data_IF_954579095152
#
_entry.id   IF_954579095152
#
_cell.length_a   1.000
_cell.length_b   1.000
_cell.length_c   1.000
_cell.angle_alpha   90.00
_cell.angle_beta   90.00
_cell.angle_gamma   90.00
#
_symmetry.space_group_name_H-M   'P 1'
#
loop_
_entity.id
_entity.type
_entity.pdbx_description
1 polymer ?
#
# COMPACT_ATOMS: atom_id res chain seq x y z
N UNK A 1 -7.45 9.15 -7.90
CA UNK A 1 -7.38 10.38 -7.45
C UNK A 1 -7.48 9.37 -5.99
N UNK A 2 -6.29 8.92 -5.08
CA UNK A 2 -5.67 8.19 -3.89
C UNK A 2 -4.97 8.62 -3.20
N UNK A 3 -4.33 9.59 -3.57
CA UNK A 3 -2.83 9.96 -2.52
C UNK A 3 -3.00 11.33 -2.11
N UNK A 4 -3.11 11.60 -0.76
CA UNK A 4 -3.25 12.39 -0.15
C UNK A 4 -4.79 13.14 -0.41
N UNK A 5 -5.28 13.87 -0.78
CA UNK A 5 -6.98 14.58 -0.68
C UNK A 5 -7.34 14.32 -2.38
N UNK A 6 -6.28 14.17 -3.21
CA UNK A 6 -6.88 14.10 -4.86
C UNK A 6 -6.18 15.54 -5.35
N UNK A 7 -5.87 16.48 -4.83
CA UNK A 7 -5.81 17.93 -5.50
C UNK A 7 -4.24 18.16 -4.94
N UNK A 8 -3.33 19.48 -5.33
CA UNK A 8 -1.95 19.52 -5.24
C UNK A 8 -1.81 21.23 -5.20
N UNK A 9 -0.94 21.60 -4.37
CA UNK A 9 -0.54 22.83 -5.26
C UNK A 9 0.46 23.13 -6.05
N UNK A 10 0.09 23.89 -6.94
CA UNK A 10 1.32 23.71 -8.32
C UNK A 10 2.69 24.45 -7.74
N UNK A 11 4.00 24.64 -7.77
CA UNK A 11 4.90 25.69 -7.63
C UNK A 11 5.86 25.16 -8.88
N UNK A 12 5.61 25.62 -9.95
CA UNK A 12 5.99 25.60 -10.81
C UNK A 12 7.79 25.44 -11.24
N UNK A 13 8.19 26.90 -10.17
CA UNK A 13 9.70 27.24 -10.22
C UNK A 13 10.17 26.49 -9.10
N UNK A 14 9.98 25.20 -8.47
CA UNK A 14 10.38 24.23 -7.52
C UNK A 14 9.60 23.04 -7.53
N UNK A 15 8.84 22.67 -8.67
CA UNK A 15 9.00 21.23 -9.00
C UNK A 15 8.86 20.80 -10.31
N UNK A 16 9.82 20.14 -11.02
CA UNK A 16 10.37 19.88 -12.07
C UNK A 16 8.50 19.21 -13.39
N UNK A 17 7.47 18.45 -13.11
CA UNK A 17 6.73 17.95 -13.25
C UNK A 17 5.83 18.95 -13.07
N UNK A 18 5.51 20.46 -12.67
CA UNK A 18 4.75 21.29 -12.22
C UNK A 18 5.42 22.63 -13.41
N UNK A 19 6.89 22.72 -13.71
CA UNK A 19 7.20 23.53 -14.18
C UNK A 19 7.34 22.74 -16.06
N UNK A 20 7.34 21.49 -16.32
CA UNK A 20 6.88 21.43 -17.75
C UNK A 20 5.33 21.74 -17.74
N UNK A 21 4.65 21.45 -17.10
CA UNK A 21 3.28 21.45 -16.94
C UNK A 21 3.00 23.34 -17.32
N UNK A 22 3.30 24.08 -16.38
CA UNK A 22 3.71 25.30 -16.50
C UNK A 22 3.78 25.95 -17.95
N UNK A 23 5.00 25.54 -18.40
CA UNK A 23 5.56 26.01 -19.87
C UNK A 23 4.69 25.59 -20.77
N UNK A 24 3.87 24.24 -20.96
CA UNK A 24 3.15 23.45 -21.72
C UNK A 24 2.07 24.56 -22.31
N UNK A 25 0.96 24.96 -20.98
CA UNK A 25 -0.04 25.68 -20.85
C UNK A 25 0.05 27.32 -20.39
N UNK A 26 1.51 27.73 -20.48
CA UNK A 26 1.80 29.30 -20.46
C UNK A 26 1.67 29.83 -19.32
N UNK A 27 1.50 29.49 -18.16
CA UNK A 27 1.42 29.25 -16.49
C UNK A 27 2.60 29.81 -16.06
N UNK A 28 1.73 30.87 -15.05
CA UNK A 28 3.48 31.48 -14.05
C UNK A 28 3.78 30.49 -13.75
N UNK A 29 5.22 30.79 -13.52
CA UNK A 29 6.60 30.50 -12.97
C UNK A 29 7.00 31.80 -11.94
N UNK A 30 6.71 31.20 -10.78
CA UNK A 30 7.07 32.25 -9.87
C UNK A 30 8.78 32.14 -9.18
N UNK A 31 9.47 32.20 -9.20
CA UNK A 31 11.09 31.73 -7.99
C UNK A 31 10.44 32.09 -6.79
N UNK A 32 10.67 32.02 -5.85
CA UNK A 32 10.37 32.08 -4.27
C UNK A 32 12.06 30.72 -3.48
N UNK A 33 12.32 30.36 -4.18
CA UNK A 33 13.47 29.72 -3.45
C UNK A 33 15.10 29.99 -4.49
N UNK A 34 16.01 31.01 -3.66
CA UNK A 34 17.18 30.75 -4.25
C UNK A 34 18.20 30.01 -3.44
N UNK A 35 19.73 30.10 -4.68
CA UNK A 35 21.00 28.85 -3.94
C UNK A 35 21.68 29.90 -3.90
N UNK A 36 22.61 29.92 -3.17
CA UNK A 36 23.82 31.22 -3.24
C UNK A 36 24.53 30.22 -4.02
N UNK A 37 25.30 31.15 -5.22
CA UNK A 37 26.55 30.83 -5.89
C UNK A 37 26.03 30.43 -7.60
N UNK A 38 23.89 30.32 -7.62
CA UNK A 38 23.36 30.33 -8.63
C UNK A 38 22.37 31.44 -9.01
N UNK A 39 23.25 32.41 -10.18
CA UNK A 39 22.68 33.56 -10.42
C UNK A 39 21.57 33.53 -11.73
N UNK A 40 21.80 32.80 -12.24
CA UNK A 40 20.20 33.06 -13.47
C UNK A 40 19.01 31.65 -13.08
N UNK A 41 18.11 31.97 -12.92
CA UNK A 41 16.73 31.96 -12.89
C UNK A 41 16.02 31.80 -13.98
N UNK A 42 15.77 30.34 -15.20
CA UNK A 42 15.63 31.03 -16.74
C UNK A 42 13.40 30.11 -16.47
N UNK A 43 12.83 31.01 -16.75
CA UNK A 43 11.36 30.74 -17.18
C UNK A 43 11.08 29.71 -18.19
N UNK A 44 12.33 29.50 -18.89
CA UNK A 44 12.05 28.50 -20.05
C UNK A 44 12.76 27.83 -20.03
N UNK A 45 13.68 27.09 -19.17
CA UNK A 45 14.51 26.00 -19.24
C UNK A 45 14.71 25.15 -17.38
N UNK A 46 14.49 24.04 -16.86
CA UNK A 46 14.46 23.47 -16.11
C UNK A 46 15.95 23.09 -15.60
N UNK A 47 16.68 23.63 -14.50
CA UNK A 47 18.13 23.60 -13.98
C UNK A 47 17.62 22.40 -12.59
N UNK A 48 18.24 21.50 -12.37
CA UNK A 48 17.95 20.66 -10.99
C UNK A 48 18.28 21.07 -9.59
N UNK A 49 18.97 22.40 -9.77
CA UNK A 49 18.91 23.00 -8.43
C UNK A 49 17.61 23.83 -7.71
N UNK A 50 17.14 23.77 -9.05
CA UNK A 50 15.45 24.60 -8.62
C UNK A 50 15.04 24.00 -7.64
N UNK A 51 14.81 22.45 -7.71
CA UNK A 51 14.52 21.44 -6.62
C UNK A 51 15.49 21.19 -5.50
N UNK A 52 16.53 22.74 -5.11
CA UNK A 52 17.43 22.05 -4.06
C UNK A 52 17.00 22.25 -2.27
N UNK A 53 16.56 21.61 -1.73
CA UNK A 53 16.30 21.85 -0.19
C UNK A 53 17.26 21.82 0.68
N UNK A 54 18.68 21.87 0.58
CA UNK A 54 19.54 21.61 1.42
C UNK A 54 20.30 23.25 1.00
N UNK A 55 20.73 23.81 -0.03
CA UNK A 55 21.55 24.90 -0.02
C UNK A 55 20.34 25.92 -0.24
N UNK A 56 19.10 26.13 -0.54
CA UNK A 56 18.25 26.56 -1.27
C UNK A 56 18.04 27.69 0.72
N UNK A 57 17.53 28.97 -0.12
CA UNK A 57 17.05 30.07 1.47
C UNK A 57 15.60 30.36 -0.13
N UNK A 58 14.65 30.82 1.18
CA UNK A 58 13.01 31.52 0.97
C UNK A 58 13.64 32.85 0.15
N UNK A 59 13.32 33.26 -0.93
CA UNK A 59 12.88 34.85 -1.63
C UNK A 59 11.64 35.08 -2.37
N UNK A 60 11.37 36.29 -2.29
CA UNK A 60 10.05 36.51 -2.86
C UNK A 60 9.07 36.28 -2.38
N UNK A 61 9.29 35.80 -0.63
CA UNK A 61 8.36 35.06 0.34
C UNK A 61 8.01 36.07 1.50
N UNK A 62 8.30 36.94 1.94
CA UNK A 62 8.13 38.42 2.83
C UNK A 62 8.76 37.73 4.16
N UNK A 63 7.83 38.31 5.28
CA UNK A 63 8.45 37.60 6.21
C UNK A 63 9.55 36.45 6.11
N UNK A 64 9.48 35.26 5.49
CA UNK A 64 9.96 34.35 5.25
C UNK A 64 11.47 34.03 4.60
N UNK A 65 11.75 35.44 4.02
CA UNK A 65 12.57 35.39 3.08
C UNK A 65 14.17 35.36 3.94
N UNK A 66 14.67 34.46 3.12
CA UNK A 66 16.34 34.69 4.11
C UNK A 66 16.15 32.59 4.84
N UNK A 67 14.97 32.57 5.71
CA UNK A 67 14.81 31.46 5.96
C UNK A 67 15.51 30.03 4.89
N UNK A 68 16.00 29.03 5.39
CA UNK A 68 16.28 27.49 4.76
C UNK A 68 15.07 26.69 5.01
N UNK A 69 15.19 25.49 4.32
CA UNK A 69 14.38 24.39 3.91
C UNK A 69 13.55 24.34 5.30
N UNK A 70 14.19 23.56 6.62
CA UNK A 70 13.25 22.98 7.70
C UNK A 70 12.48 24.58 8.27
N UNK A 71 13.59 25.17 8.63
CA UNK A 71 12.89 26.86 9.36
C UNK A 71 12.14 27.21 8.34
N UNK A 72 12.08 27.49 7.08
CA UNK A 72 10.50 27.88 6.40
C UNK A 72 9.24 27.07 6.36
N UNK A 73 9.38 25.31 6.76
CA UNK A 73 8.52 24.68 6.58
C UNK A 73 7.76 24.86 7.94
N UNK A 74 8.86 24.99 9.46
CA UNK A 74 8.17 24.88 10.57
C UNK A 74 7.23 26.60 10.43
N UNK A 75 7.96 27.00 10.05
CA UNK A 75 7.38 29.02 10.79
C UNK A 75 5.63 29.11 9.61
N UNK A 76 5.97 28.37 8.12
CA UNK A 76 5.17 28.20 7.43
C UNK A 76 3.83 27.53 8.22
N UNK A 77 4.00 26.59 8.66
CA UNK A 77 3.23 25.79 9.00
C UNK A 77 2.47 25.92 10.48
N UNK A 78 3.14 26.80 11.07
CA UNK A 78 2.84 27.77 12.38
C UNK A 78 2.08 28.42 12.27
N UNK A 79 1.94 28.86 10.82
CA UNK A 79 1.14 30.67 10.66
C UNK A 79 -0.05 30.28 10.06
N UNK A 80 -0.20 28.83 9.43
CA UNK A 80 -1.10 28.19 8.51
C UNK A 80 -1.98 27.85 10.00
N UNK A 81 -1.56 26.98 11.08
CA UNK A 81 -2.39 26.51 11.83
C UNK A 81 -2.75 27.44 12.65
N UNK A 82 -2.20 28.74 13.00
CA UNK A 82 -2.90 29.72 13.50
C UNK A 82 -3.72 30.27 12.78
N UNK A 83 -4.10 29.88 11.82
CA UNK A 83 -5.22 30.62 11.09
C UNK A 83 -5.99 29.91 10.79
N UNK A 84 -6.08 28.72 11.03
CA UNK A 84 -7.08 27.28 10.44
C UNK A 84 -7.22 27.05 9.41
N UNK A 85 -6.02 27.44 8.53
CA UNK A 85 -6.08 27.11 6.80
C UNK A 85 -5.01 25.67 6.61
N UNK A 86 -4.28 24.76 7.90
CA UNK A 86 -4.01 23.81 7.56
C UNK A 86 -2.45 23.46 8.93
N UNK A 87 -2.29 21.67 9.05
CA UNK A 87 -1.56 21.83 9.43
C UNK A 87 -0.51 20.65 8.77
N UNK A 88 1.05 20.13 9.13
CA UNK A 88 1.67 19.40 9.00
C UNK A 88 0.73 17.81 9.33
N UNK A 89 1.05 17.29 7.97
CA UNK A 89 0.41 15.81 7.70
C UNK A 89 1.62 15.08 7.32
N UNK A 90 1.80 13.43 8.04
CA UNK A 90 2.68 12.70 7.55
C UNK A 90 1.90 12.04 6.52
N UNK A 91 2.49 11.50 5.37
CA UNK A 91 1.59 10.45 4.67
C UNK A 91 2.71 9.09 4.12
N UNK A 92 1.70 8.06 3.44
CA UNK A 92 2.80 6.98 2.84
C UNK A 92 2.22 6.84 2.25
N UNK A 93 3.34 6.72 0.66
CA UNK A 93 2.82 6.22 -0.50
C UNK A 93 2.48 4.86 -0.75
N UNK A 94 2.81 4.12 0.16
CA UNK A 94 2.00 2.59 0.88
C UNK A 94 0.55 2.84 0.67
N UNK A 95 0.09 1.65 -0.30
CA UNK A 95 -1.38 1.25 -0.36
C UNK A 95 -1.66 0.16 0.41
N UNK A 96 -3.19 -0.19 0.71
CA UNK A 96 -3.37 -1.64 1.48
C UNK A 96 -3.12 -2.80 0.14
N UNK A 97 -3.28 -3.95 0.49
CA UNK A 97 -2.80 -4.91 -0.20
C UNK A 97 -3.81 -5.68 -0.91
N UNK A 98 -4.87 -5.18 -1.61
CA UNK A 98 -5.92 -6.26 -2.68
C UNK A 98 -4.94 -7.30 -2.08
N UNK A 99 -5.62 -7.96 -1.42
CA UNK A 99 -5.84 -9.73 -1.52
C UNK A 99 -6.55 -10.74 -2.93
N UNK A 100 -7.60 -9.89 -2.83
CA UNK A 100 -8.62 -11.18 -3.70
C UNK A 100 -8.56 -10.80 -5.28
N UNK A 101 -8.46 -12.25 -5.83
CA UNK A 101 -7.91 -12.61 -6.83
C UNK A 101 -9.36 -13.26 -7.58
N UNK A 102 -9.78 -12.53 -9.14
CA UNK A 102 -10.78 -13.24 -9.91
C UNK A 102 -10.05 -14.33 -10.52
N UNK A 103 -9.80 -15.65 -9.89
CA UNK A 103 -8.80 -17.16 -10.20
C UNK A 103 -9.13 -18.10 -9.72
N UNK A 104 -8.89 -19.25 -10.28
CA UNK A 104 -9.66 -20.15 -9.77
C UNK A 104 -8.34 -20.46 -8.88
N UNK A 105 -7.44 -21.10 -9.59
CA UNK A 105 -6.08 -21.28 -8.65
C UNK A 105 -5.27 -20.93 -7.45
N UNK A 106 -6.24 -21.00 -6.35
CA UNK A 106 -5.39 -20.19 -5.07
C UNK A 106 -6.28 -20.78 -3.96
N UNK A 107 -6.16 -20.15 -2.96
CA UNK A 107 -7.03 -20.41 -1.93
C UNK A 107 -8.01 -19.73 -1.52
N UNK A 108 -9.41 -20.27 -0.91
CA UNK A 108 -10.09 -19.54 -1.07
C UNK A 108 -10.96 -19.12 -0.27
N UNK A 109 -11.15 -17.59 -0.28
CA UNK A 109 -11.30 -16.63 1.06
C UNK A 109 -12.62 -16.72 1.57
N UNK A 110 -12.37 -17.00 3.16
CA UNK A 110 -13.30 -17.68 3.87
C UNK A 110 -14.33 -16.95 4.42
N UNK A 111 -15.21 -16.25 3.63
CA UNK A 111 -15.88 -15.35 4.01
C UNK A 111 -17.70 -15.73 3.16
N UNK A 112 -18.77 -15.50 3.76
CA UNK A 112 -19.61 -16.02 3.61
C UNK A 112 -21.21 -14.65 3.21
N UNK A 113 -21.34 -14.61 1.80
CA UNK A 113 -22.55 -13.23 1.39
C UNK A 113 -23.29 -13.60 2.01
N UNK A 114 -24.01 -13.14 3.11
CA UNK A 114 -25.78 -12.93 3.90
C UNK A 114 -26.78 -11.67 3.27
N UNK A 115 -27.81 -11.92 2.45
CA UNK A 115 -28.17 -10.84 2.46
C UNK A 115 -28.85 -9.94 3.95
N UNK A 116 -28.94 -11.07 4.80
CA UNK A 116 -29.68 -10.84 6.11
C UNK A 116 -28.26 -9.88 7.04
N UNK A 117 -27.11 -10.38 7.12
CA UNK A 117 -26.07 -10.54 7.82
C UNK A 117 -24.76 -9.92 7.47
N UNK A 118 -24.99 -9.34 5.70
CA UNK A 118 -23.52 -8.90 5.36
C UNK A 118 -22.47 -10.42 4.86
N UNK A 119 -21.56 -9.21 5.71
CA UNK A 119 -20.10 -10.72 4.73
C UNK A 119 -19.81 -11.16 6.59
N UNK A 120 -19.85 -12.32 6.17
CA UNK A 120 -19.99 -13.51 7.58
C UNK A 120 -18.74 -14.42 7.30
N UNK A 121 -17.78 -14.24 8.53
CA UNK A 121 -16.45 -15.27 8.38
C UNK A 121 -17.30 -17.01 8.30
N UNK A 122 -16.58 -17.96 7.88
CA UNK A 122 -16.97 -19.16 8.47
C UNK A 122 -15.98 -18.77 9.17
N UNK A 123 -17.34 -20.20 10.13
CA UNK A 123 -16.63 -20.35 11.34
C UNK A 123 -15.42 -21.25 11.29
N UNK A 124 -14.41 -21.43 12.58
CA UNK A 124 -13.35 -22.04 12.00
C UNK A 124 -13.38 -23.93 12.42
N UNK A 125 -14.61 -24.20 13.09
CA UNK A 125 -14.19 -25.59 12.47
C UNK A 125 -15.01 -26.08 10.88
N UNK A 126 -15.57 -25.52 10.38
CA UNK A 126 -15.77 -25.70 8.83
C UNK A 126 -14.62 -25.34 7.96
N UNK A 127 -13.70 -24.43 8.75
CA UNK A 127 -12.00 -24.64 7.70
C UNK A 127 -11.52 -26.03 7.50
N UNK A 128 -10.91 -26.27 6.75
CA UNK A 128 -10.79 -25.16 5.82
C UNK A 128 -12.05 -25.32 4.33
N UNK A 129 -12.21 -24.21 3.88
CA UNK A 129 -12.95 -23.88 2.45
C UNK A 129 -12.39 -24.65 1.28
N UNK A 130 -12.69 -25.87 1.26
CA UNK A 130 -11.97 -26.49 0.70
C UNK A 130 -12.02 -26.22 -1.31
N UNK A 131 -11.44 -25.98 -1.77
CA UNK A 131 -10.93 -25.38 -3.11
C UNK A 131 -11.48 -26.86 -3.95
N UNK A 132 -12.71 -26.73 -5.20
CA UNK A 132 -13.02 -27.57 -5.70
C UNK A 132 -12.07 -28.52 -6.93
N UNK A 133 -11.66 -29.82 -7.20
CA UNK A 133 -10.39 -30.51 -7.82
C UNK A 133 -10.91 -30.52 -9.12
N UNK A 134 -12.28 -31.21 -9.40
CA UNK A 134 -12.40 -31.88 -10.63
C UNK A 134 -13.66 -29.82 -11.10
N UNK A 135 -12.58 -29.48 -12.01
CA UNK A 135 -12.84 -28.03 -12.94
C UNK A 135 -12.38 -28.09 -13.82
N UNK A 136 -13.44 -27.49 -14.94
CA UNK A 136 -13.43 -27.22 -16.13
C UNK A 136 -13.15 -25.74 -16.25
N UNK A 137 -11.50 -25.34 -16.63
CA UNK A 137 -11.26 -24.21 -16.79
C UNK A 137 -11.42 -23.65 -17.98
N UNK A 138 -12.54 -22.73 -18.67
CA UNK A 138 -12.81 -22.46 -19.64
C UNK A 138 -11.94 -21.07 -20.22
N UNK A 139 -11.35 -20.96 -19.22
CA UNK A 139 -10.17 -19.08 -19.66
C UNK A 139 -10.52 -18.01 -19.25
N UNK A 140 -12.36 -17.63 -19.06
CA UNK A 140 -12.93 -16.79 -18.67
C UNK A 140 -13.37 -16.44 -17.53
N UNK A 141 -13.28 -15.76 -16.70
CA UNK A 141 -13.42 -15.48 -15.14
C UNK A 141 -13.14 -16.81 -13.90
N UNK A 142 -13.45 -16.14 -12.96
CA UNK A 142 -13.38 -17.48 -12.02
C UNK A 142 -14.65 -18.94 -12.23
N UNK A 143 -14.05 -19.74 -12.16
CA UNK A 143 -14.82 -20.87 -12.26
C UNK A 143 -15.81 -21.21 -11.29
N UNK A 144 -15.51 -20.79 -9.90
CA UNK A 144 -15.82 -21.02 -8.61
C UNK A 144 -17.40 -20.13 -8.88
N UNK A 145 -17.04 -19.29 -9.16
CA UNK A 145 -18.62 -18.28 -9.88
C UNK A 145 -19.75 -19.01 -10.17
N UNK A 146 -19.87 -19.86 -11.10
CA UNK A 146 -20.30 -20.73 -11.81
C UNK A 146 -20.83 -21.94 -11.06
N UNK A 147 -20.09 -22.08 -10.53
CA UNK A 147 -20.37 -23.67 -9.38
C UNK A 147 -21.15 -23.64 -8.18
N UNK A 148 -22.47 -23.55 -8.27
CA UNK A 148 -23.57 -23.79 -7.09
C UNK A 148 -23.06 -24.59 -6.34
N UNK A 149 -22.40 -25.36 -6.38
CA UNK A 149 -21.97 -26.34 -5.72
C UNK A 149 -21.45 -26.59 -4.78
N UNK A 150 -20.39 -25.40 -5.04
CA UNK A 150 -19.39 -24.98 -4.28
C UNK A 150 -19.67 -23.31 -3.69
N UNK A 151 -20.50 -22.62 -4.37
CA UNK A 151 -20.79 -21.26 -3.43
C UNK A 151 -22.08 -21.16 -2.97
N UNK A 152 -23.13 -22.10 -2.92
CA UNK A 152 -24.29 -22.18 -1.97
C UNK A 152 -24.17 -22.66 -0.96
N UNK A 153 -24.40 -22.17 -0.44
CA UNK A 153 -24.61 -22.67 1.53
C UNK A 153 -25.41 -21.66 2.60
N UNK A 154 -25.56 -22.03 3.52
CA UNK A 154 -26.45 -21.46 4.83
C UNK A 154 -25.29 -20.49 5.33
N UNK A 155 -25.86 -19.35 5.70
CA UNK A 155 -25.36 -18.45 6.10
C UNK A 155 -25.44 -19.04 8.28
N UNK A 156 -24.02 -18.96 8.31
CA UNK A 156 -23.77 -19.59 9.71
C UNK A 156 -24.22 -18.98 11.14
N UNK A 157 -24.41 -17.57 10.80
CA UNK A 157 -25.53 -16.72 12.05
C UNK A 157 -26.56 -16.54 11.90
N UNK A 158 -27.18 -16.92 10.84
CA UNK A 158 -28.93 -16.97 10.79
C UNK A 158 -29.52 -17.88 10.41
N UNK A 159 -29.01 -18.79 9.59
CA UNK A 159 -29.05 -20.15 8.97
C UNK A 159 -30.46 -19.67 7.68
N UNK A 160 -30.32 -18.71 6.96
CA UNK A 160 -30.79 -18.24 5.49
C UNK A 160 -29.59 -18.80 4.70
N UNK A 161 -30.49 -18.80 3.20
CA UNK A 161 -29.42 -18.82 1.83
C UNK A 161 -28.45 -17.83 1.80
N UNK A 162 -27.30 -18.16 1.96
CA UNK A 162 -26.22 -17.22 1.50
C UNK A 162 -25.06 -17.91 0.72
N UNK A 163 -24.06 -17.27 0.01
CA UNK A 163 -23.15 -17.19 -1.39
C UNK A 163 -21.78 -17.41 -0.71
N UNK A 164 -20.72 -18.17 -0.40
CA UNK A 164 -19.62 -18.16 -0.22
C UNK A 164 -18.97 -17.22 -1.09
N UNK A 165 -17.83 -16.15 -0.72
CA UNK A 165 -16.87 -15.60 -1.51
C UNK A 165 -16.45 -16.74 -2.03
N UNK A 166 -15.94 -16.30 -4.06
CA UNK A 166 -15.95 -17.05 -5.01
C UNK A 166 -14.48 -16.64 -5.65
N UNK A 167 -13.54 -15.67 -5.07
CA UNK A 167 -12.68 -14.42 -5.10
C UNK A 167 -11.49 -15.49 -4.63
N UNK A 168 -10.43 -16.12 -4.83
CA UNK A 168 -9.24 -16.43 -4.58
C UNK A 168 -8.05 -15.62 -3.51
N UNK A 169 -7.41 -15.89 -2.74
CA UNK A 169 -6.59 -15.05 -2.53
C UNK A 169 -5.13 -15.04 -3.16
N UNK A 170 -4.64 -13.72 -3.25
CA UNK A 170 -3.46 -13.73 -3.96
C UNK A 170 -1.88 -14.65 -3.95
N UNK A 171 -1.06 -15.36 -4.39
CA UNK A 171 -0.58 -15.74 -3.98
C UNK A 171 0.94 -15.25 -3.34
N UNK A 172 1.20 -14.41 -2.75
CA UNK A 172 1.61 -13.90 -1.89
C UNK A 172 1.38 -13.77 -0.71
N UNK A 173 0.38 -14.12 -0.33
CA UNK A 173 -0.33 -14.42 0.90
C UNK A 173 0.43 -16.02 1.82
N UNK A 174 0.36 -17.26 0.28
CA UNK A 174 1.31 -18.13 0.88
C UNK A 174 2.70 -18.12 1.42
N UNK A 175 3.47 -16.99 0.20
CA UNK A 175 4.50 -16.87 0.23
C UNK A 175 5.03 -15.94 1.44
N UNK A 176 3.94 -15.28 2.03
CA UNK A 176 4.81 -15.02 3.44
C UNK A 176 4.51 -14.78 4.30
N UNK A 177 4.15 -16.55 4.97
CA UNK A 177 4.55 -16.95 5.89
C UNK A 177 4.99 -18.48 6.21
N UNK A 178 5.61 -18.87 4.38
CA UNK A 178 5.99 -20.22 4.79
C UNK A 178 7.40 -20.17 5.06
N UNK A 179 7.92 -19.81 5.64
CA UNK A 179 9.40 -19.98 6.02
C UNK A 179 9.03 -19.88 7.94
N UNK A 180 8.14 -20.12 8.19
CA UNK A 180 7.45 -19.63 9.81
C UNK A 180 6.65 -20.99 9.88
N UNK A 181 6.22 -21.62 8.67
CA UNK A 181 5.91 -23.32 8.62
C UNK A 181 6.48 -24.22 8.51
N UNK A 182 7.75 -24.14 7.65
CA UNK A 182 9.21 -24.95 7.98
C UNK A 182 9.35 -25.36 9.32
N UNK A 183 9.25 -24.48 10.57
CA UNK A 183 9.47 -24.88 11.88
C UNK A 183 8.46 -25.82 12.31
N UNK A 184 7.74 -26.20 11.52
CA UNK A 184 6.09 -27.02 12.59
C UNK A 184 5.30 -27.40 11.26
N UNK A 185 6.14 -27.98 10.37
CA UNK A 185 5.10 -28.42 9.37
C UNK A 185 3.92 -29.29 9.36
N UNK A 186 4.07 -29.87 10.30
CA UNK A 186 3.57 -31.74 10.87
C UNK A 186 2.18 -31.07 11.94
N UNK A 187 2.21 -29.44 12.33
CA UNK A 187 0.95 -29.61 13.27
C UNK A 187 -0.45 -28.71 12.24
N UNK A 188 -1.44 -29.94 12.76
CA UNK A 188 -2.42 -29.74 12.15
C UNK A 188 -3.56 -28.84 12.56
N UNK A 189 -3.26 -27.86 13.60
CA UNK A 189 -3.98 -27.29 15.23
C UNK A 189 -4.21 -25.83 14.72
N UNK A 190 -2.77 -25.54 14.52
CA UNK A 190 -2.55 -23.83 14.60
C UNK A 190 -1.68 -23.83 13.29
N UNK A 191 -1.59 -22.36 13.07
CA UNK A 191 -1.05 -22.05 11.72
C UNK A 191 1.01 -22.28 12.10
N UNK A 192 0.77 -21.74 13.44
CA UNK A 192 2.15 -22.40 13.83
C UNK A 192 2.53 -22.86 15.06
N UNK A 193 3.38 -23.09 15.68
CA UNK A 193 3.75 -23.71 17.31
C UNK A 193 5.05 -23.27 17.98
N UNK A 194 5.16 -23.62 18.90
CA UNK A 194 6.23 -22.92 19.96
C UNK A 194 7.94 -23.27 18.64
N UNK A 195 7.96 -24.03 18.48
CA UNK A 195 9.15 -24.11 17.27
C UNK A 195 9.65 -23.25 16.35
N UNK A 196 8.69 -22.00 16.36
CA UNK A 196 9.33 -21.10 15.37
C UNK A 196 9.75 -19.88 17.18
N UNK A 197 9.50 -20.29 17.70
CA UNK A 197 10.32 -19.31 18.58
C UNK A 197 11.61 -19.40 18.64
N UNK A 198 12.25 -20.99 18.67
CA UNK A 198 13.89 -21.70 18.74
C UNK A 198 14.01 -21.48 17.19
N UNK A 199 13.31 -21.55 16.29
CA UNK A 199 14.42 -21.89 14.83
C UNK A 199 13.94 -20.03 14.16
N UNK A 200 13.34 -19.07 14.71
CA UNK A 200 13.17 -17.67 14.35
C UNK A 200 13.48 -16.84 15.39
N UNK A 201 13.78 -17.13 16.33
CA UNK A 201 14.29 -16.21 17.18
C UNK A 201 15.71 -15.29 16.86
N UNK A 202 15.18 -14.23 17.03
CA UNK A 202 16.15 -12.96 16.10
C UNK A 202 15.50 -12.94 14.88
N UNK A 203 15.48 -13.51 13.65
CA UNK A 203 14.50 -13.80 12.87
C UNK A 203 15.06 -14.75 11.61
N UNK A 204 15.29 -14.78 10.89
CA UNK A 204 15.74 -15.71 9.81
C UNK A 204 17.36 -15.19 9.73
N UNK A 205 18.16 -16.56 10.08
CA UNK A 205 20.02 -15.75 10.28
C UNK A 205 19.97 -15.22 8.53
N UNK A 206 19.53 -15.82 7.73
CA UNK A 206 20.46 -15.79 6.13
C UNK A 206 19.17 -15.76 5.52
N UNK A 207 18.62 -14.84 4.88
CA UNK A 207 17.68 -15.13 3.08
C UNK A 207 18.31 -15.20 2.44
N UNK A 208 18.42 -15.59 0.99
CA UNK A 208 18.82 -15.91 -0.12
C UNK A 208 17.98 -15.91 -1.30
N UNK A 209 18.00 -14.60 -1.89
CA UNK A 209 16.68 -14.56 -2.66
C UNK A 209 16.91 -13.30 -3.79
N UNK A 210 16.15 -13.49 -4.89
CA UNK A 210 16.52 -12.14 -6.19
C UNK A 210 15.99 -10.90 -5.64
N UNK A 211 16.70 -9.93 -6.19
CA UNK A 211 16.27 -8.60 -6.20
C UNK A 211 14.42 -8.40 -6.70
N UNK A 212 14.14 -9.09 -7.87
CA UNK A 212 13.10 -9.07 -8.10
C UNK A 212 11.48 -8.91 -6.87
N UNK A 213 12.52 -9.11 -6.04
CA UNK A 213 11.38 -9.67 -4.59
C UNK A 213 11.87 -8.55 -3.64
N UNK A 214 12.34 -7.43 -3.47
CA UNK A 214 12.37 -6.24 -2.79
C UNK A 214 11.30 -5.87 -2.65
N UNK A 215 10.09 -5.52 -3.14
CA UNK A 215 9.03 -4.74 -2.94
C UNK A 215 7.79 -5.48 -2.94
N UNK A 216 7.92 -6.47 -3.67
CA UNK A 216 6.77 -6.95 -2.85
C UNK A 216 6.59 -8.53 -1.76
N UNK A 217 7.29 -9.76 -2.16
CA UNK A 217 7.51 -10.24 -1.09
C UNK A 217 8.15 -10.35 0.04
N UNK A 218 9.48 -9.57 -0.05
CA UNK A 218 9.91 -9.14 1.26
C UNK A 218 9.45 -8.35 1.88
N UNK A 219 8.21 -7.30 1.26
CA UNK A 219 7.54 -6.34 2.39
C UNK A 219 6.49 -7.08 3.21
N UNK A 220 5.61 -7.92 2.18
CA UNK A 220 4.53 -9.08 2.57
C UNK A 220 5.30 -9.98 3.95
N UNK A 221 6.62 -10.48 3.23
CA UNK A 221 6.59 -11.40 4.79
C UNK A 221 7.14 -10.36 5.96
N UNK A 222 8.01 -9.11 5.65
CA UNK A 222 8.06 -8.53 7.05
C UNK A 222 7.00 -7.96 7.74
N UNK A 223 6.18 -7.69 6.72
CA UNK A 223 4.62 -7.49 7.78
C UNK A 223 3.98 -8.31 8.53
N UNK A 224 4.08 -9.41 8.36
CA UNK A 224 3.32 -10.90 9.11
C UNK A 224 4.49 -11.40 10.00
N UNK A 225 5.75 -10.98 9.87
CA UNK A 225 6.57 -11.16 11.14
C UNK A 225 6.22 -11.06 12.37
N UNK A 226 5.94 -12.04 13.42
CA UNK A 226 5.72 -11.89 14.53
C UNK A 226 6.27 -10.96 15.54
N UNK A 227 6.34 -9.85 15.93
CA UNK A 227 7.08 -8.84 17.01
C UNK A 227 6.90 -9.79 17.96
N UNK A 228 8.30 -10.01 17.62
CA UNK A 228 9.24 -11.33 19.29
C UNK A 228 9.50 -9.85 20.50
#
# INVERSE_FOLDING_TARGET
MSYGDGAVMAVPAHDERDFAFALKYNLPIKQVVAVDGETSFSHEAWAEWYADKQRGKLVNSGKYDGLGYEAAVDAIAADLAAKGLGDKKVQFRLRDWGISRQRYWGCPIPIIHCKTCGDVPVPDEQLPVVLPENVEITGAGSPLAKMPEFYECKCPKCGGDARRETDTMDTFFESSWYFLRYACPDNATAMVDERVAYWCKGGIDQYIGGIEHAILHLATSASRSPTC
#
